data_IF_936642022547
#
_entry.id   IF_936642022547
#
_cell.length_a   1.000
_cell.length_b   1.000
_cell.length_c   1.000
_cell.angle_alpha   90.00
_cell.angle_beta   90.00
_cell.angle_gamma   90.00
#
_symmetry.space_group_name_H-M   'P 1'
#
loop_
_entity.id
_entity.type
_entity.pdbx_description
1 polymer ?
#
# COMPACT_ATOMS: atom_id res chain seq x y z
N UNK A 1 18.43 30.58 2.09
CA UNK A 1 17.75 31.07 0.81
C UNK A 1 18.52 30.54 -0.79
N UNK A 2 18.01 29.51 -1.41
CA UNK A 2 18.54 29.55 -2.82
C UNK A 2 17.64 30.39 -3.56
N UNK A 3 18.58 31.48 -4.09
CA UNK A 3 18.34 32.59 -5.01
C UNK A 3 18.57 32.15 -6.40
N UNK A 4 17.74 32.06 -7.46
CA UNK A 4 17.85 31.79 -8.42
C UNK A 4 17.07 32.45 -9.61
N UNK A 5 17.30 33.27 -9.90
CA UNK A 5 17.04 34.19 -11.16
C UNK A 5 16.02 35.28 -10.13
N UNK A 6 16.33 36.16 -9.20
CA UNK A 6 16.29 36.81 -8.56
C UNK A 6 14.44 36.79 -8.22
N UNK A 7 13.86 35.70 -7.95
CA UNK A 7 12.85 34.66 -7.15
C UNK A 7 13.01 34.43 -6.19
N UNK A 8 12.84 34.90 -5.06
CA UNK A 8 12.61 34.09 -3.77
C UNK A 8 11.79 32.96 -3.81
N UNK A 9 12.44 31.69 -4.42
CA UNK A 9 12.10 31.04 -3.80
C UNK A 9 11.24 30.54 -2.17
N UNK A 10 9.97 31.13 -2.25
CA UNK A 10 8.99 30.42 -1.10
C UNK A 10 9.57 29.03 -1.17
N UNK A 11 10.14 28.83 0.44
CA UNK A 11 10.36 27.02 0.82
C UNK A 11 8.94 27.27 1.37
N UNK A 12 7.80 26.55 0.32
CA UNK A 12 6.90 26.31 1.18
C UNK A 12 6.64 25.27 2.19
N UNK A 13 7.96 25.16 2.66
CA UNK A 13 8.13 23.92 4.06
C UNK A 13 7.19 24.03 5.06
N UNK A 14 6.09 24.29 5.09
CA UNK A 14 4.94 23.34 5.98
C UNK A 14 4.70 22.48 5.29
N UNK A 15 5.19 21.28 5.95
CA UNK A 15 4.53 20.04 5.65
C UNK A 15 2.80 20.72 6.05
N UNK A 16 1.71 20.14 4.67
CA UNK A 16 0.86 19.91 5.66
C UNK A 16 0.73 19.17 6.73
N UNK A 17 0.25 19.94 7.95
CA UNK A 17 0.07 19.01 9.37
C UNK A 17 -1.42 18.91 8.80
N UNK A 18 -1.68 18.02 8.29
CA UNK A 18 -2.69 16.68 8.08
C UNK A 18 -2.85 16.13 9.54
N UNK A 19 -3.35 15.86 9.89
CA UNK A 19 -3.31 15.05 11.38
C UNK A 19 -3.30 13.72 10.76
N UNK A 20 -3.87 13.49 9.92
CA UNK A 20 -3.93 12.55 8.63
C UNK A 20 -2.30 11.88 8.49
N UNK A 21 -1.46 13.15 8.22
CA UNK A 21 -0.39 12.41 7.74
C UNK A 21 0.42 11.76 8.60
N UNK A 22 0.35 12.34 10.44
CA UNK A 22 0.95 11.31 11.08
C UNK A 22 0.36 10.12 11.67
N UNK A 23 -0.31 9.39 10.80
CA UNK A 23 -1.49 8.35 10.81
C UNK A 23 -0.85 7.73 10.06
N UNK A 24 -0.63 8.09 8.01
CA UNK A 24 -0.30 7.50 7.44
C UNK A 24 1.13 6.97 7.48
N UNK A 25 0.76 4.96 7.19
CA UNK A 25 2.43 4.44 7.03
C UNK A 25 3.31 4.97 6.48
N UNK A 26 4.61 4.99 6.81
CA UNK A 26 5.58 5.41 6.48
C UNK A 26 6.56 4.08 5.58
N UNK A 27 6.53 3.79 4.63
CA UNK A 27 7.23 2.40 4.60
C UNK A 27 8.55 2.91 3.24
N UNK A 28 9.31 2.29 3.89
CA UNK A 28 10.63 2.08 2.76
C UNK A 28 11.72 1.31 2.69
N UNK A 29 12.18 0.67 1.62
CA UNK A 29 12.44 -1.07 1.23
C UNK A 29 13.54 -0.67 0.66
N UNK A 30 15.09 -1.31 1.79
CA UNK A 30 15.93 -1.29 1.08
C UNK A 30 16.95 -2.91 0.80
N UNK A 31 17.69 -3.12 0.26
CA UNK A 31 18.23 -4.17 -0.31
C UNK A 31 18.44 -5.34 1.10
N UNK A 32 18.52 -4.64 2.12
CA UNK A 32 18.58 -5.64 3.27
C UNK A 32 17.51 -5.36 4.70
N UNK A 33 16.30 -4.56 4.50
CA UNK A 33 15.30 -4.37 5.41
C UNK A 33 14.47 -4.01 5.02
N UNK A 34 13.30 -4.25 5.18
CA UNK A 34 11.92 -3.33 5.16
C UNK A 34 11.91 -2.38 6.63
N UNK A 35 11.76 -1.13 6.16
CA UNK A 35 11.18 -0.10 7.58
C UNK A 35 9.64 0.23 7.38
N UNK A 36 9.19 0.45 8.33
CA UNK A 36 7.67 0.10 8.20
C UNK A 36 7.91 1.80 9.54
N UNK A 37 7.38 2.86 9.33
CA UNK A 37 6.79 3.52 11.04
C UNK A 37 5.18 4.02 10.65
N UNK A 38 4.78 3.72 11.64
CA UNK A 38 3.38 3.46 11.87
C UNK A 38 2.83 4.40 13.40
N UNK A 39 2.54 6.01 12.84
CA UNK A 39 2.38 6.78 13.80
C UNK A 39 3.92 7.15 14.84
N UNK A 40 4.05 7.02 15.78
CA UNK A 40 5.02 6.81 16.74
C UNK A 40 6.27 5.57 16.12
N UNK A 41 5.87 4.21 16.06
CA UNK A 41 6.22 3.21 16.05
C UNK A 41 7.29 2.74 15.00
N UNK A 42 8.14 2.74 14.98
CA UNK A 42 9.23 1.73 13.58
C UNK A 42 9.43 0.24 14.56
N UNK A 43 9.26 -0.34 12.93
CA UNK A 43 9.30 -1.63 12.83
C UNK A 43 10.50 -1.30 11.71
N UNK A 44 11.29 -2.44 12.18
CA UNK A 44 12.42 -3.05 10.98
C UNK A 44 12.18 -4.59 10.99
N UNK A 45 12.01 -5.04 9.53
CA UNK A 45 12.19 -6.17 9.30
C UNK A 45 12.78 -6.67 8.21
N UNK A 46 14.18 -7.63 8.47
CA UNK A 46 15.31 -8.21 8.02
C UNK A 46 15.10 -9.25 7.46
N UNK A 47 15.94 -9.65 6.05
CA UNK A 47 15.58 -11.31 5.20
C UNK A 47 15.98 -12.29 6.61
N UNK A 48 16.94 -12.10 7.49
CA UNK A 48 17.45 -13.35 7.98
C UNK A 48 16.75 -13.46 9.24
N UNK A 49 15.51 -12.81 9.47
CA UNK A 49 14.94 -12.71 10.89
C UNK A 49 13.91 -13.67 10.58
N UNK A 50 13.33 -14.55 10.14
CA UNK A 50 11.85 -14.73 10.47
C UNK A 50 11.95 -16.52 10.40
N UNK A 51 10.50 -16.23 11.62
CA UNK A 51 10.66 -17.65 11.40
C UNK A 51 9.53 -18.42 11.02
N UNK A 52 9.76 -19.61 10.55
CA UNK A 52 9.14 -20.50 9.86
C UNK A 52 7.77 -20.62 10.09
N UNK A 53 7.39 -20.71 11.72
CA UNK A 53 6.32 -21.00 12.49
C UNK A 53 5.57 -20.10 12.17
N UNK A 54 5.96 -18.55 12.30
CA UNK A 54 5.01 -17.30 12.14
C UNK A 54 5.15 -17.28 10.47
N UNK A 55 5.37 -17.52 9.48
CA UNK A 55 5.41 -17.20 8.16
C UNK A 55 4.69 -18.30 8.14
N UNK A 56 3.96 -20.18 8.49
CA UNK A 56 3.09 -20.57 8.32
C UNK A 56 1.76 -20.41 8.99
N UNK A 57 2.22 -19.86 9.90
CA UNK A 57 0.80 -18.97 10.90
C UNK A 57 -0.49 -17.58 9.60
N UNK A 58 0.82 -17.09 9.05
CA UNK A 58 -0.01 -16.18 8.56
C UNK A 58 -0.47 -16.38 7.18
N UNK A 59 0.39 -17.45 6.25
CA UNK A 59 -0.35 -17.98 5.45
C UNK A 59 -1.69 -18.92 5.94
N UNK A 60 -1.37 -19.84 6.63
CA UNK A 60 -2.81 -20.47 7.29
C UNK A 60 -3.94 -19.44 7.44
N UNK A 61 -3.50 -18.05 8.53
CA UNK A 61 -4.30 -16.46 8.54
C UNK A 61 -5.02 -16.29 6.98
N UNK A 62 -4.43 -16.06 5.99
CA UNK A 62 -4.83 -15.58 4.92
C UNK A 62 -5.80 -16.47 4.16
N UNK A 63 -5.07 -17.71 4.52
CA UNK A 63 -6.24 -19.22 3.95
C UNK A 63 -7.67 -18.87 4.48
N UNK A 64 -7.53 -18.93 5.64
CA UNK A 64 -8.68 -18.80 6.44
C UNK A 64 -9.41 -17.42 6.28
N UNK A 65 -9.12 -16.41 5.90
CA UNK A 65 -9.70 -15.26 5.57
C UNK A 65 -10.38 -15.72 4.05
N UNK A 66 -9.79 -16.03 3.01
CA UNK A 66 -10.35 -16.31 1.93
C UNK A 66 -11.71 -17.16 1.78
N UNK A 67 -11.25 -18.23 2.91
CA UNK A 67 -12.38 -20.05 2.85
C UNK A 67 -13.59 -18.85 3.86
N UNK A 68 -13.67 -17.25 4.12
CA UNK A 68 -14.51 -17.26 4.61
C UNK A 68 -15.44 -16.91 3.58
N UNK A 69 -15.58 -16.95 2.43
CA UNK A 69 -15.96 -16.71 1.06
C UNK A 69 -17.22 -18.18 1.10
N UNK A 70 -17.40 -19.05 1.28
CA UNK A 70 -17.78 -20.62 1.64
C UNK A 70 -19.04 -20.39 2.49
N UNK A 71 -18.87 -19.49 3.62
CA UNK A 71 -20.31 -19.03 4.36
C UNK A 71 -20.92 -17.28 3.89
N UNK A 72 -20.09 -17.03 2.80
CA UNK A 72 -21.03 -15.87 1.81
C UNK A 72 -21.63 -16.58 1.12
N UNK A 73 -23.40 -15.95 0.98
CA UNK A 73 -23.85 -16.09 -0.53
C UNK A 73 -23.58 -15.63 -2.08
N UNK A 74 -22.50 -16.23 -1.86
CA UNK A 74 -21.94 -16.13 -3.76
C UNK A 74 -22.18 -16.61 -4.36
N UNK A 75 -22.17 -15.96 -5.63
CA UNK A 75 -22.84 -17.07 -7.17
C UNK A 75 -21.88 -17.76 -7.59
N UNK A 76 -20.16 -17.20 -7.53
CA UNK A 76 -19.18 -17.75 -7.87
C UNK A 76 -18.30 -17.81 -6.99
N UNK A 77 -18.24 -18.95 -5.95
CA UNK A 77 -17.08 -18.75 -4.69
C UNK A 77 -15.79 -18.80 -4.89
N UNK A 78 -15.19 -19.60 -6.50
CA UNK A 78 -13.85 -19.57 -6.90
C UNK A 78 -13.55 -18.59 -7.44
N UNK A 79 -14.61 -18.31 -8.44
CA UNK A 79 -13.86 -16.45 -8.62
C UNK A 79 -13.57 -15.76 -7.45
N UNK A 80 -14.57 -15.38 -6.80
CA UNK A 80 -14.50 -14.36 -5.63
C UNK A 80 -12.99 -14.67 -4.80
N UNK A 81 -12.92 -16.26 -4.39
CA UNK A 81 -11.32 -15.99 -3.89
C UNK A 81 -10.45 -15.82 -4.43
N UNK A 82 -10.51 -16.52 -5.76
CA UNK A 82 -9.66 -15.82 -6.76
C UNK A 82 -8.81 -14.42 -7.07
N UNK A 83 -10.32 -14.18 -6.84
CA UNK A 83 -10.26 -12.22 -6.94
C UNK A 83 -9.31 -11.54 -5.50
N UNK A 84 -9.58 -12.11 -4.38
CA UNK A 84 -9.17 -11.79 -3.42
C UNK A 84 -7.77 -12.16 -3.26
N UNK A 85 -6.90 -13.18 -3.46
CA UNK A 85 -5.99 -13.79 -3.83
C UNK A 85 -5.03 -12.62 -4.53
N UNK A 86 -6.17 -12.03 -5.56
CA UNK A 86 -4.81 -11.43 -6.58
C UNK A 86 -4.82 -9.53 -6.01
N UNK A 87 -5.99 -9.17 -5.21
CA UNK A 87 -6.11 -8.30 -4.74
C UNK A 87 -4.63 -8.16 -3.63
N UNK A 88 -5.06 -8.88 -2.48
CA UNK A 88 -3.84 -9.08 -1.45
C UNK A 88 -2.79 -9.21 -2.12
N UNK A 89 -2.08 -10.48 -3.36
CA UNK A 89 -0.95 -10.14 -3.84
C UNK A 89 -0.42 -8.74 -4.47
N UNK A 90 -1.30 -7.91 -5.28
CA UNK A 90 -1.27 -6.74 -5.84
C UNK A 90 -1.12 -5.99 -4.33
N UNK A 91 -1.57 -6.06 -3.24
CA UNK A 91 -1.16 -4.94 -1.96
C UNK A 91 0.01 -5.23 -1.66
N UNK A 92 0.03 -6.72 -1.36
CA UNK A 92 1.88 -7.32 -0.95
C UNK A 92 2.68 -7.08 -1.90
N UNK A 93 2.57 -6.85 -3.35
CA UNK A 93 3.80 -6.53 -4.04
C UNK A 93 4.00 -5.15 -4.30
N UNK A 94 2.85 -4.22 -3.95
CA UNK A 94 2.85 -2.66 -4.37
C UNK A 94 4.15 -2.02 -3.96
N UNK A 95 4.36 -2.28 -2.52
CA UNK A 95 6.00 -1.78 -2.29
C UNK A 95 6.95 -1.93 -2.86
N UNK A 96 7.38 -2.66 -3.38
CA UNK A 96 8.25 -3.19 -4.55
C UNK A 96 8.26 -2.95 -6.19
N UNK A 97 6.94 -2.65 -6.12
CA UNK A 97 6.73 -2.16 -7.59
C UNK A 97 7.80 -1.21 -8.38
N UNK A 98 8.48 -0.30 -7.28
CA UNK A 98 8.70 1.12 -7.88
C UNK A 98 10.27 -0.07 -8.01
N UNK A 99 10.85 -0.88 -7.25
CA UNK A 99 12.68 -1.44 -7.20
C UNK A 99 12.11 -2.31 -8.70
N UNK A 100 11.06 -3.22 -8.69
CA UNK A 100 10.80 -4.49 -10.24
C UNK A 100 11.27 -2.50 -11.55
N UNK A 101 10.15 -2.06 -11.51
CA UNK A 101 10.36 -0.99 -12.72
C UNK A 101 11.48 -0.82 -12.73
N UNK A 102 12.47 0.28 -11.71
CA UNK A 102 13.90 0.53 -12.13
C UNK A 102 14.28 -0.86 -12.62
N UNK A 103 14.30 -1.76 -12.52
CA UNK A 103 15.17 -2.78 -13.05
C UNK A 103 14.40 -3.58 -14.25
N UNK A 104 13.19 -3.28 -14.23
CA UNK A 104 13.09 -3.61 -15.76
C UNK A 104 13.10 -2.37 -17.04
N UNK A 105 13.13 -1.43 -16.40
CA UNK A 105 14.20 -0.31 -17.59
C UNK A 105 15.54 -0.48 -17.57
N UNK A 106 16.24 -0.74 -16.64
CA UNK A 106 17.69 -0.92 -16.47
C UNK A 106 18.05 -2.10 -17.43
N UNK A 107 17.03 -3.32 -17.96
CA UNK A 107 16.97 -4.69 -18.37
C UNK A 107 16.49 -4.10 -20.11
N UNK A 108 15.57 -3.95 -19.99
CA UNK A 108 14.53 -4.08 -20.84
C UNK A 108 14.96 -2.30 -21.89
N UNK A 109 15.50 -1.88 -21.34
CA UNK A 109 15.26 -0.38 -22.12
C UNK A 109 13.82 1.07 -21.53
N UNK A 110 14.09 1.61 -22.69
CA UNK A 110 12.87 2.69 -22.65
C UNK A 110 11.40 2.29 -22.87
N UNK A 111 11.38 1.17 -23.63
CA UNK A 111 10.41 0.88 -23.66
C UNK A 111 9.56 0.00 -23.15
N UNK A 112 10.42 -0.27 -21.81
CA UNK A 112 9.50 -1.01 -20.34
C UNK A 112 8.77 0.48 -19.33
N UNK A 113 7.96 1.00 -20.30
CA UNK A 113 6.99 2.34 -19.88
C UNK A 113 5.94 1.68 -19.23
N UNK A 114 5.19 1.05 -18.42
CA UNK A 114 4.41 0.71 -17.59
C UNK A 114 4.80 0.55 -16.32
N UNK A 115 4.08 1.67 -15.96
CA UNK A 115 4.54 2.17 -14.61
C UNK A 115 3.40 1.44 -13.75
N UNK A 116 3.37 1.34 -12.42
CA UNK A 116 1.93 0.40 -11.75
C UNK A 116 0.90 1.20 -11.98
N UNK A 117 -0.22 -0.04 -12.55
CA UNK A 117 -1.71 0.39 -12.55
C UNK A 117 -1.92 0.54 -10.98
N UNK A 118 -3.06 1.33 -11.29
CA UNK A 118 -4.00 1.73 -10.24
C UNK A 118 -4.41 0.16 -9.86
N UNK A 119 -5.14 -0.54 -8.47
CA UNK A 119 -6.22 -1.62 -8.40
C UNK A 119 -7.51 -0.78 -8.35
N UNK A 120 -8.53 -1.25 -8.83
CA UNK A 120 -9.66 -0.88 -8.55
C UNK A 120 -10.70 -1.84 -8.36
N UNK A 121 -11.22 -2.03 -6.95
CA UNK A 121 -12.20 -2.82 -6.32
C UNK A 121 -13.47 -3.24 -6.82
N UNK A 122 -14.53 -3.28 -7.34
CA UNK A 122 -15.40 -3.11 -7.68
C UNK A 122 -16.55 -4.25 -7.07
N UNK A 123 -17.54 -3.91 -6.88
CA UNK A 123 -18.63 -5.00 -5.89
C UNK A 123 -19.79 -4.02 -5.11
N UNK A 124 -20.76 -4.82 -4.86
CA UNK A 124 -21.94 -3.99 -4.54
C UNK A 124 -21.62 -3.38 -2.60
N UNK A 125 -22.17 -2.36 -2.40
CA UNK A 125 -22.17 -2.46 -1.29
C UNK A 125 -22.46 -3.11 -0.16
N UNK A 126 -21.78 -3.13 1.26
CA UNK A 126 -21.70 -4.04 2.20
C UNK A 126 -21.37 -5.08 1.62
N UNK A 127 -20.77 -5.32 0.34
CA UNK A 127 -19.40 -6.77 0.43
C UNK A 127 -18.41 -6.95 0.91
N UNK A 128 -17.85 -6.17 1.51
CA UNK A 128 -16.76 -6.72 2.49
C UNK A 128 -15.40 -5.86 2.36
N UNK A 129 -15.35 -5.22 0.93
CA UNK A 129 -14.61 -4.23 0.15
C UNK A 129 -13.48 -3.65 1.57
N UNK A 130 -13.88 -2.41 2.03
CA UNK A 130 -13.38 -2.15 2.94
C UNK A 130 -12.71 -2.82 4.36
N UNK A 131 -13.28 -3.95 4.29
CA UNK A 131 -12.81 -5.14 5.56
C UNK A 131 -11.50 -5.40 4.88
N UNK A 132 -11.74 -5.93 3.34
CA UNK A 132 -10.30 -6.68 3.01
C UNK A 132 -9.34 -5.54 2.83
N UNK A 133 -9.55 -4.48 2.20
CA UNK A 133 -8.61 -3.19 2.11
C UNK A 133 -7.79 -3.28 3.81
N UNK A 134 -8.65 -3.02 4.89
CA UNK A 134 -7.84 -2.96 5.99
C UNK A 134 -6.97 -4.55 6.76
N UNK A 135 -7.70 -5.47 5.86
CA UNK A 135 -6.70 -6.76 6.35
C UNK A 135 -5.56 -7.15 5.34
N UNK A 136 -5.49 -6.67 4.10
CA UNK A 136 -4.45 -6.11 3.54
C UNK A 136 -3.63 -5.21 4.17
N UNK A 137 -4.23 -3.82 4.84
CA UNK A 137 -3.12 -3.14 5.21
C UNK A 137 -2.53 -3.54 6.61
N UNK A 138 -3.36 -4.61 7.54
CA UNK A 138 -2.48 -5.17 8.52
C UNK A 138 -1.64 -6.06 8.50
N UNK A 139 -1.79 -7.03 6.97
CA UNK A 139 -0.72 -7.51 6.33
C UNK A 139 0.72 -6.81 6.06
N UNK A 140 0.19 -6.03 6.15
CA UNK A 140 1.79 -5.12 5.27
C UNK A 140 2.52 -4.19 6.88
N UNK A 141 1.12 -4.21 7.68
CA UNK A 141 1.93 -3.31 8.85
C UNK A 141 1.97 -4.13 10.27
N UNK A 142 1.75 -5.10 9.74
CA UNK A 142 1.80 -5.88 11.09
C UNK A 142 1.06 -5.27 12.53
N UNK A 143 0.32 -4.52 11.91
CA UNK A 143 -0.26 -3.38 13.11
C UNK A 143 -2.02 -3.72 12.91
N UNK A 144 -2.87 -3.68 14.05
CA UNK A 144 -4.49 -3.36 14.53
C UNK A 144 -4.97 -2.42 13.71
N UNK A 145 -4.34 -1.24 13.99
CA UNK A 145 -4.49 0.08 13.91
C UNK A 145 -4.85 0.16 12.28
N UNK A 146 -6.65 0.67 12.08
CA UNK A 146 -6.56 1.11 11.04
C UNK A 146 -6.03 2.34 10.13
N UNK A 147 -5.34 1.56 9.05
CA UNK A 147 -4.96 2.58 8.28
C UNK A 147 -6.10 3.39 7.69
N UNK A 148 -5.85 4.78 7.63
CA UNK A 148 -6.35 5.63 7.12
C UNK A 148 -6.56 5.53 5.50
N UNK A 149 -7.73 5.50 4.88
CA UNK A 149 -8.37 5.86 3.39
C UNK A 149 -8.66 7.04 3.16
N UNK A 150 -8.48 7.35 2.29
CA UNK A 150 -8.72 8.59 1.52
C UNK A 150 -10.28 8.58 1.19
N UNK A 151 -11.17 9.41 1.43
CA UNK A 151 -12.50 9.34 0.41
C UNK A 151 -12.26 9.71 -0.96
N UNK A 152 -12.84 9.41 -1.46
CA UNK A 152 -13.36 9.75 -3.08
C UNK A 152 -13.56 11.44 -3.15
N UNK A 153 -13.99 12.10 -2.23
CA UNK A 153 -13.11 13.69 -2.65
C UNK A 153 -12.39 14.03 -2.38
N UNK A 154 -11.29 13.14 -1.82
CA UNK A 154 -10.07 13.62 -2.07
C UNK A 154 -9.53 12.90 -3.00
N UNK A 155 -9.45 12.27 -3.96
CA UNK A 155 -9.15 11.77 -5.15
C UNK A 155 -9.10 13.53 -6.04
N UNK A 156 -8.14 13.74 -6.42
CA UNK A 156 -7.90 15.05 -6.96
C UNK A 156 -6.41 15.30 -7.88
N UNK A 157 -6.32 15.33 -8.89
CA UNK A 157 -4.60 15.27 -9.44
C UNK A 157 -3.58 15.49 -8.30
N UNK A 158 -4.28 16.87 -7.92
CA UNK A 158 -2.95 17.74 -6.81
C UNK A 158 -3.24 16.98 -5.80
N UNK A 159 -4.50 16.38 -4.50
CA UNK A 159 -3.64 15.71 -3.94
C UNK A 159 -2.97 14.13 -3.65
N UNK A 160 -3.40 13.43 -4.43
CA UNK A 160 -2.34 12.57 -5.71
C UNK A 160 -0.63 12.71 -5.42
N UNK A 161 -0.72 13.98 -6.32
CA UNK A 161 0.33 14.70 -6.47
C UNK A 161 1.58 14.49 -5.28
N UNK A 162 0.61 15.25 -4.28
CA UNK A 162 1.50 15.41 -2.87
C UNK A 162 1.60 14.06 -2.14
N UNK A 163 0.86 13.52 -1.77
CA UNK A 163 0.55 11.86 -1.86
C UNK A 163 1.75 11.35 -2.16
N UNK A 164 2.23 11.39 -3.78
CA UNK A 164 3.65 10.99 -4.35
C UNK A 164 4.50 11.77 -3.63
N UNK A 165 4.72 13.07 -3.18
CA UNK A 165 5.72 13.56 -2.40
C UNK A 165 6.27 13.11 -1.32
N UNK A 166 5.45 12.08 -0.62
CA UNK A 166 5.70 11.39 0.41
C UNK A 166 7.12 10.85 1.29
N UNK A 167 7.12 9.99 -0.08
CA UNK A 167 8.47 9.04 -0.21
C UNK A 167 7.89 8.21 0.41
N UNK A 168 6.74 7.72 0.71
CA UNK A 168 6.16 6.48 1.52
C UNK A 168 6.31 5.41 0.54
N UNK A 169 6.30 3.91 0.39
CA UNK A 169 6.58 2.77 -0.58
C UNK A 169 4.97 2.36 -0.21
N UNK A 170 4.39 2.18 1.24
CA UNK A 170 2.95 2.18 1.03
C UNK A 170 2.25 2.28 0.17
N UNK A 171 1.27 1.55 0.38
CA UNK A 171 -0.04 1.70 -0.97
C UNK A 171 -1.00 2.88 -0.30
N UNK A 172 -1.62 3.19 -1.40
CA UNK A 172 -2.22 4.83 -1.13
C UNK A 172 -4.03 4.29 -1.54
N UNK A 173 -4.44 4.07 -0.53
CA UNK A 173 -5.92 3.57 -0.81
C UNK A 173 -7.02 4.80 -0.83
N UNK A 174 -8.19 4.59 -1.76
CA UNK A 174 -9.26 5.62 -1.57
C UNK A 174 -10.53 4.29 -1.46
N UNK A 175 -11.18 4.78 -0.22
CA UNK A 175 -12.52 3.83 -0.13
C UNK A 175 -13.60 4.89 0.20
N UNK A 176 -14.76 4.34 -0.48
CA UNK A 176 -16.51 5.15 -1.09
C UNK A 176 -17.09 4.73 0.21
#
# INVERSE_FOLDING_TARGET
GLQRDGRKIRATTRPFLDTRVSTFPLMTVNDDFVSLRVGSETINRTASNYDVAEIQKGINGIHSYVETIDRASCKNPRFAKMSIYEVMLYFLTSPFHHAYMKQGKRILGWEYQRGPKPLAIYGNTKNGKTYLLQYCSRLLTGSNNKVTAYDDDDFSATKVKNLLTWSSLFPIIYDD
#
